data_IF_071777991485
#
_entry.id   IF_071777991485
#
_cell.length_a   1.000
_cell.length_b   1.000
_cell.length_c   1.000
_cell.angle_alpha   90.00
_cell.angle_beta   90.00
_cell.angle_gamma   90.00
#
_symmetry.space_group_name_H-M   'P 1'
#
loop_
_entity.id
_entity.type
_entity.pdbx_description
1 polymer ?
#
# COMPACT_ATOMS: atom_id res chain seq x y z
N UNK A 1 -13.03 -17.47 -8.73
CA UNK A 1 -13.06 -16.14 -9.86
C UNK A 1 -12.32 -16.50 -10.96
N UNK A 2 -13.05 -16.54 -12.05
CA UNK A 2 -12.85 -16.29 -13.50
C UNK A 2 -11.85 -15.34 -14.29
N UNK A 3 -11.15 -16.14 -15.13
CA UNK A 3 -10.25 -15.17 -16.13
C UNK A 3 -10.49 -13.79 -16.28
N UNK A 4 -11.64 -13.82 -16.60
CA UNK A 4 -12.12 -12.22 -16.96
C UNK A 4 -12.00 -11.51 -16.00
N UNK A 5 -12.75 -11.86 -14.64
CA UNK A 5 -12.87 -11.31 -13.61
C UNK A 5 -11.43 -10.76 -13.35
N UNK A 6 -10.17 -11.44 -12.63
CA UNK A 6 -9.15 -11.66 -12.36
C UNK A 6 -8.84 -10.11 -13.60
N UNK A 7 -8.82 -10.54 -14.99
CA UNK A 7 -8.35 -9.50 -15.86
C UNK A 7 -8.61 -7.73 -15.62
N UNK A 8 -10.17 -7.75 -15.48
CA UNK A 8 -11.08 -6.59 -14.64
C UNK A 8 -10.53 -5.96 -13.42
N UNK A 9 -10.24 -6.58 -12.77
CA UNK A 9 -9.80 -6.48 -11.23
C UNK A 9 -8.54 -6.06 -11.60
N UNK A 10 -7.31 -6.50 -11.97
CA UNK A 10 -5.88 -5.95 -12.37
C UNK A 10 -5.73 -4.87 -12.98
N UNK A 11 -6.49 -4.46 -14.41
CA UNK A 11 -7.10 -3.14 -15.44
C UNK A 11 -7.39 -1.66 -13.90
N UNK A 12 -8.46 -2.18 -13.05
CA UNK A 12 -8.70 -1.24 -12.11
C UNK A 12 -8.11 -1.27 -10.74
N UNK A 13 -7.05 -2.41 -10.99
CA UNK A 13 -5.98 -2.08 -9.92
C UNK A 13 -4.65 -1.14 -10.05
N UNK A 14 -4.03 -1.57 -11.18
CA UNK A 14 -3.22 -0.09 -12.22
C UNK A 14 -3.71 0.79 -11.98
N UNK A 15 -4.86 1.39 -12.18
CA UNK A 15 -5.57 2.60 -12.61
C UNK A 15 -5.96 3.42 -11.12
N UNK A 16 -6.40 2.24 -10.02
CA UNK A 16 -6.38 2.71 -8.68
C UNK A 16 -4.70 3.08 -8.06
N UNK A 17 -3.28 2.40 -8.70
CA UNK A 17 -2.52 2.56 -7.87
C UNK A 17 -2.26 3.86 -9.09
N UNK A 18 -2.09 3.86 -9.94
CA UNK A 18 -2.17 5.46 -10.59
C UNK A 18 -2.85 6.66 -9.94
N UNK A 19 -3.75 6.38 -9.54
CA UNK A 19 -4.49 7.76 -8.81
C UNK A 19 -3.72 8.08 -7.54
N UNK A 20 -3.89 6.27 -6.56
CA UNK A 20 -2.92 6.49 -5.72
C UNK A 20 -1.58 7.50 -5.40
N UNK A 21 -1.04 6.94 -6.30
CA UNK A 21 0.41 7.41 -7.47
C UNK A 21 0.28 8.82 -6.99
N UNK A 22 -0.82 9.77 -8.00
CA UNK A 22 -0.43 11.18 -8.23
C UNK A 22 -1.16 11.61 -6.58
N UNK A 23 -1.69 10.83 -5.82
CA UNK A 23 -2.11 11.35 -4.25
C UNK A 23 -0.90 11.73 -3.84
N UNK A 24 0.13 10.30 -3.68
CA UNK A 24 1.29 10.17 -2.91
C UNK A 24 2.22 11.46 -3.19
N UNK A 25 2.34 11.54 -4.64
CA UNK A 25 3.31 12.56 -5.44
C UNK A 25 3.13 14.25 -4.80
N UNK A 26 1.96 14.35 -4.86
CA UNK A 26 0.88 15.34 -3.73
C UNK A 26 1.63 15.84 -2.63
N UNK A 27 1.37 14.57 -1.90
CA UNK A 27 1.81 15.00 -0.60
C UNK A 27 3.62 14.68 -0.98
N UNK A 28 4.54 14.02 -1.35
CA UNK A 28 5.73 13.88 -1.60
C UNK A 28 5.93 15.88 -2.20
N UNK A 29 5.56 15.98 -3.08
CA UNK A 29 5.81 17.84 -3.14
C UNK A 29 5.83 18.83 -2.10
N UNK A 30 4.57 18.36 -1.12
CA UNK A 30 3.89 19.34 0.10
C UNK A 30 5.52 19.42 1.11
N UNK A 31 5.40 17.54 1.19
CA UNK A 31 5.91 17.35 2.48
C UNK A 31 7.45 16.97 2.49
N UNK A 32 7.57 16.59 1.29
CA UNK A 32 8.64 15.95 1.31
C UNK A 32 10.11 16.66 0.64
N UNK A 33 9.42 17.20 -0.94
CA UNK A 33 10.83 18.23 -1.36
C UNK A 33 11.34 19.35 -0.38
N UNK A 34 10.43 20.03 0.46
CA UNK A 34 11.09 21.18 1.18
C UNK A 34 12.03 20.53 2.63
N UNK A 35 12.26 18.87 2.42
CA UNK A 35 13.02 18.41 3.54
C UNK A 35 13.94 17.75 2.66
N UNK A 36 13.94 17.29 1.32
CA UNK A 36 15.22 17.42 0.50
C UNK A 36 15.96 18.05 0.21
N UNK A 37 15.48 19.42 -0.26
CA UNK A 37 16.18 20.24 -0.29
C UNK A 37 16.78 21.13 0.69
N UNK A 38 16.55 20.73 1.50
CA UNK A 38 17.30 21.15 3.41
C UNK A 38 18.09 20.61 3.48
N UNK A 39 18.16 18.95 2.91
CA UNK A 39 19.21 18.30 3.29
C UNK A 39 20.64 17.91 2.17
N UNK A 40 20.09 18.74 1.37
CA UNK A 40 21.14 19.03 -0.06
C UNK A 40 22.13 20.87 0.56
N UNK A 41 21.15 21.60 1.13
CA UNK A 41 21.62 22.78 1.58
C UNK A 41 22.72 22.42 2.64
N UNK A 42 22.58 21.63 3.24
CA UNK A 42 23.20 21.09 4.61
C UNK A 42 24.51 19.94 3.78
N UNK A 43 24.27 19.31 3.13
CA UNK A 43 25.85 19.21 2.24
C UNK A 43 26.40 19.79 1.25
N UNK A 44 25.75 20.73 0.98
CA UNK A 44 26.80 21.73 0.22
C UNK A 44 27.08 22.78 1.22
N UNK A 45 26.99 23.15 2.38
CA UNK A 45 27.62 23.73 2.96
C UNK A 45 28.70 22.84 4.11
N UNK A 46 28.54 21.33 3.79
CA UNK A 46 29.48 20.68 4.54
C UNK A 46 30.44 20.19 3.55
N UNK A 47 30.24 20.50 2.33
CA UNK A 47 31.50 20.22 1.19
C UNK A 47 32.08 21.29 0.93
N UNK A 48 34.07 20.69 1.15
CA UNK A 48 34.81 21.61 1.07
C UNK A 48 35.47 21.72 -0.25
N UNK A 49 34.62 20.79 -1.17
CA UNK A 49 35.55 21.05 -2.73
C UNK A 49 33.91 20.95 -3.83
N UNK A 50 34.38 21.72 -4.57
CA UNK A 50 33.09 22.09 -5.47
C UNK A 50 33.59 21.11 -7.08
N UNK A 51 32.73 20.24 -6.64
CA UNK A 51 32.08 18.98 -7.70
C UNK A 51 31.15 19.89 -8.67
N UNK A 52 31.57 20.31 -10.24
CA UNK A 52 30.59 20.56 -11.11
C UNK A 52 29.61 19.94 -11.08
N UNK A 53 28.40 20.72 -10.62
CA UNK A 53 26.78 20.19 -11.32
C UNK A 53 26.47 19.52 -12.62
N UNK A 54 26.94 18.01 -12.88
CA UNK A 54 26.78 17.56 -14.33
C UNK A 54 25.38 17.62 -14.99
N UNK A 55 24.28 17.92 -13.82
CA UNK A 55 22.97 18.61 -15.02
C UNK A 55 22.48 19.06 -13.93
N UNK A 56 21.79 19.87 -14.90
CA UNK A 56 20.48 20.67 -14.66
C UNK A 56 19.60 20.10 -13.96
N UNK A 57 19.49 20.33 -12.26
CA UNK A 57 18.31 20.01 -11.79
C UNK A 57 16.81 19.96 -11.58
N UNK A 58 16.71 21.43 -12.92
CA UNK A 58 15.15 21.74 -13.01
C UNK A 58 14.46 20.48 -14.07
N UNK A 59 15.27 19.70 -14.73
CA UNK A 59 14.86 18.90 -15.83
C UNK A 59 14.45 17.60 -15.54
N UNK A 60 15.35 17.37 -14.45
CA UNK A 60 15.70 15.95 -13.86
C UNK A 60 14.32 16.13 -12.74
N UNK A 61 13.97 17.16 -11.87
CA UNK A 61 13.28 17.66 -11.18
C UNK A 61 11.91 17.14 -10.95
N UNK A 62 10.69 17.24 -11.94
CA UNK A 62 9.52 17.40 -12.19
C UNK A 62 8.93 16.24 -13.06
N UNK A 63 9.15 16.02 -14.40
CA UNK A 63 8.93 14.83 -15.21
C UNK A 63 9.41 13.46 -14.87
N UNK A 64 10.34 13.14 -14.67
CA UNK A 64 10.96 12.04 -14.68
C UNK A 64 11.04 11.21 -13.20
N UNK A 65 10.71 12.54 -12.23
CA UNK A 65 10.63 12.03 -10.60
C UNK A 65 8.77 11.14 -10.47
N UNK A 66 7.24 12.52 -11.19
CA UNK A 66 6.49 12.28 -11.70
C UNK A 66 6.32 10.58 -12.48
N UNK A 67 7.23 10.47 -13.19
CA UNK A 67 6.27 9.13 -14.51
C UNK A 67 7.10 8.32 -13.70
N UNK A 68 8.18 7.97 -12.71
CA UNK A 68 8.40 7.00 -11.71
C UNK A 68 7.54 6.88 -10.72
N UNK A 69 7.43 7.38 -10.32
CA UNK A 69 6.18 7.51 -9.25
C UNK A 69 4.57 7.06 -9.53
N UNK A 70 4.08 7.13 -10.65
CA UNK A 70 3.28 7.15 -11.64
C UNK A 70 3.11 5.56 -12.20
N UNK A 71 4.33 5.33 -12.81
CA UNK A 71 4.79 4.02 -13.21
C UNK A 71 4.52 2.95 -11.80
N UNK A 72 5.82 3.15 -10.90
CA UNK A 72 5.52 2.37 -9.54
C UNK A 72 4.45 2.21 -8.81
N UNK A 73 3.28 3.38 -8.81
CA UNK A 73 2.28 2.99 -8.66
C UNK A 73 0.78 2.62 -9.05
N UNK A 74 1.03 2.83 -10.54
CA UNK A 74 0.43 1.83 -11.77
C UNK A 74 1.06 -0.08 -11.44
N UNK A 75 2.26 -0.27 -11.00
CA UNK A 75 2.86 -1.96 -10.88
C UNK A 75 2.48 -1.95 -9.51
N UNK A 76 2.37 -1.53 -8.01
CA UNK A 76 2.17 -1.59 -7.11
C UNK A 76 0.61 -1.70 -7.03
N UNK A 77 -0.06 -1.24 -8.05
CA UNK A 77 -1.91 -1.22 -7.95
C UNK A 77 -1.95 -2.64 -8.72
N UNK A 78 -1.14 -3.00 -9.07
CA UNK A 78 -1.41 -4.35 -9.88
C UNK A 78 -0.90 -5.49 -8.77
N UNK A 79 -0.22 -5.71 -8.44
CA UNK A 79 0.23 -6.49 -7.16
C UNK A 79 -0.62 -6.57 -6.32
N UNK A 80 -0.85 -5.27 -5.90
CA UNK A 80 -2.23 -5.29 -4.80
C UNK A 80 -3.17 -5.76 -5.01
N UNK A 81 -3.41 -6.19 -6.23
CA UNK A 81 -5.23 -6.21 -7.31
C UNK A 81 -5.32 -7.85 -7.49
N UNK A 82 -3.69 -8.22 -7.63
CA UNK A 82 -3.84 -10.20 -7.91
C UNK A 82 -3.20 -10.20 -6.15
N UNK A 83 -3.00 -9.75 -5.23
CA UNK A 83 -2.98 -9.90 -3.62
C UNK A 83 -4.60 -9.89 -3.31
N UNK A 84 -5.40 -8.98 -3.52
CA UNK A 84 -6.74 -8.90 -3.12
C UNK A 84 -7.48 -9.84 -3.76
N UNK A 85 -6.94 -10.33 -4.93
CA UNK A 85 -7.82 -11.83 -5.94
C UNK A 85 -7.72 -13.19 -4.99
N UNK A 86 -6.19 -13.30 -4.25
CA UNK A 86 -6.26 -14.23 -3.52
C UNK A 86 -7.00 -14.03 -2.27
N UNK A 87 -7.00 -12.64 -1.43
CA UNK A 87 -7.24 -12.47 -0.64
C UNK A 87 -9.15 -12.66 -0.36
N UNK A 88 -9.65 -12.14 -1.11
CA UNK A 88 -11.33 -12.68 -1.22
C UNK A 88 -11.84 -13.68 -0.66
N UNK A 89 -12.81 -13.77 -0.20
CA UNK A 89 -13.12 -14.79 0.99
C UNK A 89 -12.34 -15.60 1.75
N UNK A 90 -10.91 -15.76 1.36
CA UNK A 90 -10.09 -16.61 2.33
C UNK A 90 -9.82 -15.94 3.51
N UNK A 91 -9.84 -14.67 3.70
CA UNK A 91 -9.39 -13.79 5.00
C UNK A 91 -10.12 -13.58 5.71
N UNK A 92 -11.62 -14.21 5.66
CA UNK A 92 -12.76 -14.20 6.26
C UNK A 92 -14.17 -13.42 5.57
N UNK A 93 -15.08 -13.37 5.69
CA UNK A 93 -16.58 -13.07 5.35
C UNK A 93 -16.82 -11.64 4.62
N UNK A 94 -15.40 -10.99 4.47
CA UNK A 94 -15.47 -9.66 4.13
C UNK A 94 -16.15 -9.39 2.53
N UNK A 95 -16.97 -7.91 2.39
CA UNK A 95 -17.18 -7.84 1.10
C UNK A 95 -15.49 -7.38 0.55
N UNK A 96 -15.99 -6.93 -0.75
CA UNK A 96 -14.92 -6.42 -1.45
C UNK A 96 -14.11 -5.29 -0.83
N UNK A 97 -15.40 -4.46 -0.65
CA UNK A 97 -14.66 -3.03 -0.15
C UNK A 97 -13.30 -3.31 1.21
N UNK A 98 -14.05 -3.99 2.20
CA UNK A 98 -13.32 -4.14 3.44
C UNK A 98 -12.34 -5.16 3.11
N UNK A 99 -12.27 -5.92 2.13
CA UNK A 99 -11.35 -7.15 2.05
C UNK A 99 -10.23 -6.05 0.60
N UNK A 100 -10.46 -5.41 0.02
CA UNK A 100 -9.38 -4.23 -0.13
C UNK A 100 -8.61 -3.27 0.72
N UNK A 101 -9.19 -2.83 1.75
CA UNK A 101 -8.88 -1.85 2.43
C UNK A 101 -7.63 -3.00 3.98
N UNK A 102 -8.47 -4.19 3.97
CA UNK A 102 -7.48 -5.18 4.51
C UNK A 102 -5.86 -5.45 4.12
N UNK A 103 -6.58 -5.58 2.51
CA UNK A 103 -4.81 -6.08 1.52
C UNK A 103 -4.17 -4.53 1.53
N UNK A 104 -4.60 -3.32 1.49
CA UNK A 104 -3.90 -2.70 1.45
C UNK A 104 -3.31 -2.14 2.86
N UNK A 105 -3.86 -1.90 3.82
CA UNK A 105 -3.36 -1.55 5.35
C UNK A 105 -2.17 -3.24 5.68
N UNK A 106 -2.46 -4.36 5.13
CA UNK A 106 -1.20 -5.51 5.03
C UNK A 106 -0.48 -5.20 4.14
N UNK A 107 -0.57 -4.65 3.40
CA UNK A 107 0.62 -4.32 2.78
C UNK A 107 1.03 -3.03 3.23
N UNK A 108 0.67 -2.13 3.50
CA UNK A 108 1.30 -0.65 4.21
C UNK A 108 2.12 -1.01 5.61
N UNK A 109 1.56 -2.10 5.94
CA UNK A 109 2.33 -2.37 7.12
C UNK A 109 3.77 -3.41 6.83
N UNK A 110 3.67 -4.60 5.86
CA UNK A 110 4.42 -5.62 5.71
C UNK A 110 5.47 -4.66 4.75
N UNK A 111 5.03 -3.72 3.42
CA UNK A 111 5.81 -3.65 2.38
C UNK A 111 6.34 -2.48 2.78
N UNK A 112 6.24 -1.74 3.93
CA UNK A 112 6.55 -0.31 4.11
C UNK A 112 6.96 0.11 5.70
N UNK A 113 6.14 -0.29 6.50
CA UNK A 113 5.98 0.24 8.41
C UNK A 113 6.89 -0.78 8.77
N UNK A 114 7.04 -2.06 8.32
CA UNK A 114 7.67 -3.05 9.19
C UNK A 114 9.39 -2.89 8.70
N UNK A 115 9.62 -3.04 7.33
CA UNK A 115 11.06 -2.63 6.96
C UNK A 115 11.50 -1.44 7.72
N UNK A 116 10.59 -0.45 7.86
CA UNK A 116 10.82 1.48 7.54
C UNK A 116 11.51 1.33 9.26
N UNK A 117 10.92 0.69 10.01
CA UNK A 117 11.48 0.61 11.58
C UNK A 117 12.65 0.17 11.56
N UNK A 118 12.86 -0.82 11.05
CA UNK A 118 14.32 -1.61 11.27
C UNK A 118 15.66 -0.93 10.35
N UNK A 119 14.99 -0.23 9.35
CA UNK A 119 15.82 0.26 7.74
C UNK A 119 15.08 1.68 7.20
N UNK A 120 15.15 2.59 8.14
CA UNK A 120 14.16 4.16 7.90
C UNK A 120 14.98 4.14 6.75
N UNK A 121 14.27 5.14 6.19
CA UNK A 121 14.44 6.31 4.57
C UNK A 121 15.13 7.46 5.53
N UNK A 122 15.99 7.46 4.67
CA UNK A 122 16.97 8.81 4.70
C UNK A 122 17.30 9.47 3.82
N UNK A 123 17.20 10.33 3.97
CA UNK A 123 17.64 11.72 2.69
C UNK A 123 18.77 11.72 2.08
N UNK A 124 18.80 11.98 0.73
CA UNK A 124 19.40 11.64 -0.12
C UNK A 124 20.53 11.45 0.05
N UNK A 125 21.34 12.81 0.73
CA UNK A 125 22.53 13.30 1.34
C UNK A 125 23.12 12.71 2.14
N UNK A 126 21.93 11.33 2.74
CA UNK A 126 22.67 10.25 4.19
C UNK A 126 23.22 9.23 3.49
N UNK A 127 24.15 9.19 3.57
CA UNK A 127 24.42 7.25 3.39
C UNK A 127 26.04 7.52 2.76
N UNK A 128 26.54 6.16 2.51
CA UNK A 128 27.51 5.70 1.92
C UNK A 128 27.22 5.30 0.40
N UNK A 129 27.86 5.91 -0.56
CA UNK A 129 27.93 5.38 -1.77
C UNK A 129 28.06 3.70 -1.85
N UNK A 130 29.32 3.08 -1.28
CA UNK A 130 29.44 1.52 -1.38
C UNK A 130 28.68 0.87 -0.24
N UNK A 131 27.99 1.64 0.26
CA UNK A 131 27.20 0.55 1.00
C UNK A 131 25.78 -0.15 0.62
N UNK A 132 24.80 0.53 -0.51
CA UNK A 132 23.46 1.22 -0.88
C UNK A 132 23.47 -0.42 -1.49
N UNK A 133 23.97 -0.93 -1.94
CA UNK A 133 23.78 -2.65 -2.64
C UNK A 133 23.53 -3.21 -1.28
N UNK A 134 24.22 -3.40 -0.38
CA UNK A 134 23.99 -3.71 1.19
C UNK A 134 22.63 -3.67 2.00
N UNK A 135 22.38 -2.22 1.52
CA UNK A 135 20.96 -1.72 2.06
C UNK A 135 19.98 -1.85 1.58
N UNK A 136 20.05 -2.11 0.38
CA UNK A 136 18.75 -2.39 -0.47
C UNK A 136 18.64 -3.80 -0.15
N UNK A 137 19.68 -4.54 0.06
CA UNK A 137 19.88 -5.94 -0.07
C UNK A 137 18.75 -6.46 1.38
N UNK A 138 19.33 -5.63 2.44
CA UNK A 138 18.49 -5.92 3.53
C UNK A 138 17.18 -4.91 3.60
N UNK A 139 17.19 -4.01 3.13
CA UNK A 139 15.48 -3.53 2.90
C UNK A 139 14.38 -4.57 2.01
N UNK A 140 15.09 -4.68 1.11
CA UNK A 140 14.25 -6.06 0.60
C UNK A 140 13.95 -7.37 1.03
N UNK A 141 15.15 -7.51 1.89
CA UNK A 141 15.25 -9.21 3.07
C UNK A 141 14.12 -8.22 3.91
N UNK A 142 13.92 -7.82 4.58
CA UNK A 142 13.11 -7.55 5.34
C UNK A 142 11.50 -7.60 4.66
N UNK A 143 11.13 -6.95 3.72
CA UNK A 143 9.93 -6.82 3.20
C UNK A 143 9.21 -8.66 2.61
N UNK A 144 10.50 -9.48 2.13
CA UNK A 144 9.90 -10.81 1.80
C UNK A 144 9.58 -11.45 3.24
N UNK A 145 10.69 -11.19 4.34
CA UNK A 145 10.36 -11.89 5.32
C UNK A 145 8.97 -11.62 6.04
N UNK A 146 8.96 -9.70 6.48
CA UNK A 146 7.52 -9.29 6.64
C UNK A 146 6.20 -9.88 6.02
N UNK A 147 6.40 -9.77 5.12
CA UNK A 147 4.86 -10.80 3.78
C UNK A 147 4.76 -12.04 4.25
N UNK A 148 6.45 -13.16 4.30
CA UNK A 148 6.09 -13.94 4.45
C UNK A 148 5.78 -14.63 5.88
N UNK A 149 5.55 -13.87 6.79
CA UNK A 149 5.03 -13.79 8.12
C UNK A 149 3.81 -13.49 7.80
N UNK A 150 3.69 -12.56 7.87
CA UNK A 150 2.17 -12.08 7.57
C UNK A 150 1.51 -12.98 6.78
N UNK A 151 1.80 -13.61 5.97
CA UNK A 151 1.12 -15.13 5.53
C UNK A 151 0.68 -16.15 6.83
N UNK A 152 1.98 -16.48 6.82
CA UNK A 152 1.81 -17.53 8.13
C UNK A 152 0.93 -17.13 9.23
N UNK A 153 1.43 -15.92 9.76
CA UNK A 153 0.06 -15.17 10.66
C UNK A 153 -1.33 -15.54 10.33
N UNK A 154 -1.68 -15.16 9.35
CA UNK A 154 -3.03 -15.33 8.78
C UNK A 154 -3.21 -16.79 8.42
N UNK A 155 -2.35 -17.60 8.46
CA UNK A 155 -2.91 -19.31 8.03
C UNK A 155 -3.00 -19.66 9.88
N UNK A 156 -2.04 -19.47 10.34
CA UNK A 156 -2.25 -19.76 11.42
C UNK A 156 -3.59 -19.08 12.63
N UNK A 157 -3.62 -18.31 12.68
CA UNK A 157 -5.57 -17.70 12.35
C UNK A 157 -6.25 -18.11 11.89
N UNK A 158 -6.25 -19.02 11.01
CA UNK A 158 -7.65 -19.25 10.63
C UNK A 158 -7.49 -20.83 11.25
N UNK A 159 -6.40 -21.89 11.07
CA UNK A 159 -5.95 -23.12 11.70
C UNK A 159 -6.43 -22.84 13.94
N UNK A 160 -6.74 -21.58 14.16
CA UNK A 160 -6.77 -21.41 15.81
C UNK A 160 -8.14 -20.99 16.02
N UNK A 161 -8.81 -20.86 14.62
CA UNK A 161 -9.99 -19.67 15.09
C UNK A 161 -11.54 -20.78 15.30
N UNK A 162 -11.25 -22.38 14.55
CA UNK A 162 -12.00 -23.53 14.68
C UNK A 162 -12.00 -23.84 16.37
N UNK A 163 -10.73 -23.11 17.14
CA UNK A 163 -10.88 -23.67 18.36
C UNK A 163 -10.40 -22.99 19.77
N UNK A 164 -10.11 -21.63 19.30
CA UNK A 164 -10.47 -20.12 19.97
C UNK A 164 -11.42 -19.66 19.87
N UNK A 165 -12.16 -19.09 18.72
CA UNK A 165 -12.84 -18.42 18.12
C UNK A 165 -12.31 -17.30 17.35
N UNK A 166 -12.87 -16.55 16.55
CA UNK A 166 -11.74 -15.45 15.49
C UNK A 166 -11.30 -14.32 16.52
N UNK A 167 -11.65 -13.63 17.48
CA UNK A 167 -10.64 -12.94 18.30
C UNK A 167 -9.97 -13.35 18.62
N UNK A 168 -10.03 -14.35 19.33
CA UNK A 168 -8.60 -14.67 20.14
C UNK A 168 -7.47 -15.36 19.37
N UNK A 169 -8.12 -16.52 18.08
CA UNK A 169 -7.33 -16.57 17.36
C UNK A 169 -6.54 -15.64 16.39
N UNK A 170 -7.10 -14.12 16.36
CA UNK A 170 -6.27 -12.81 15.98
C UNK A 170 -5.25 -12.30 16.55
N UNK A 171 -6.10 -12.50 17.83
CA UNK A 171 -4.66 -11.91 18.99
C UNK A 171 -4.01 -12.62 19.00
N UNK A 172 -3.59 -14.03 18.98
CA UNK A 172 -2.54 -15.25 18.91
C UNK A 172 -1.95 -14.71 17.66
N UNK A 173 -2.12 -14.66 16.26
CA UNK A 173 -2.08 -14.54 15.36
C UNK A 173 -1.20 -13.15 14.72
N UNK A 174 -1.40 -12.15 15.65
CA UNK A 174 -0.69 -11.15 15.81
C UNK A 174 0.38 -11.24 16.66
N UNK A 175 0.44 -11.25 18.13
CA UNK A 175 1.32 -11.86 18.67
C UNK A 175 2.37 -12.37 18.05
N UNK A 176 2.11 -13.73 17.51
CA UNK A 176 3.22 -14.38 17.25
C UNK A 176 3.65 -13.90 15.74
N UNK A 177 3.60 -12.55 14.94
CA UNK A 177 3.76 -11.97 13.92
C UNK A 177 4.64 -10.99 14.74
N UNK A 178 4.06 -10.64 15.72
CA UNK A 178 5.26 -9.21 16.38
C UNK A 178 5.95 -9.64 17.07
N UNK A 179 6.10 -10.80 17.60
CA UNK A 179 7.37 -11.73 18.03
C UNK A 179 8.23 -12.22 17.00
N UNK A 180 7.68 -12.55 15.90
CA UNK A 180 8.97 -13.04 14.78
C UNK A 180 9.21 -12.08 14.41
N UNK A 181 8.52 -11.06 14.19
CA UNK A 181 9.29 -9.68 13.51
C UNK A 181 10.75 -9.31 14.83
N UNK A 182 9.79 -8.81 15.60
CA UNK A 182 10.76 -8.34 17.02
C UNK A 182 12.12 -9.17 16.95
N UNK A 183 12.37 -10.85 16.93
CA UNK A 183 13.10 -11.67 16.59
C UNK A 183 14.21 -11.16 14.96
N UNK A 184 13.25 -11.01 13.95
CA UNK A 184 13.47 -10.42 13.01
C UNK A 184 14.73 -9.20 13.28
N UNK A 185 14.36 -8.29 13.54
CA UNK A 185 14.98 -7.06 13.96
C UNK A 185 16.18 -7.66 15.17
N UNK A 186 15.93 -8.24 15.72
CA UNK A 186 17.10 -8.82 16.70
C UNK A 186 18.07 -9.39 16.06
N UNK A 187 18.45 -9.83 14.77
CA UNK A 187 19.43 -10.85 13.79
C UNK A 187 19.41 -9.95 12.73
N UNK A 188 19.02 -9.33 12.29
CA UNK A 188 19.04 -8.67 11.03
C UNK A 188 20.43 -7.30 11.95
N UNK A 189 21.18 -7.35 10.81
CA UNK A 189 22.23 -6.20 11.23
C UNK A 189 21.26 -4.99 11.00
N UNK A 190 22.50 -3.98 12.20
CA UNK A 190 21.70 -2.81 11.94
C UNK A 190 22.58 -1.90 11.11
N UNK A 191 22.00 -1.14 10.37
CA UNK A 191 22.57 0.13 9.65
C UNK A 191 22.78 1.41 9.89
N UNK A 192 23.25 2.10 10.54
CA UNK A 192 23.41 3.87 11.03
C UNK A 192 24.42 4.18 10.19
N UNK A 193 24.23 5.29 9.22
CA UNK A 193 25.25 6.15 8.34
C UNK A 193 25.04 7.73 8.36
N UNK A 194 23.86 7.65 9.45
CA UNK A 194 23.48 9.35 9.60
C UNK A 194 25.26 10.16 10.01
N UNK A 195 25.36 10.79 9.80
CA UNK A 195 26.39 11.64 10.35
C UNK A 195 25.90 12.11 11.92
N UNK A 196 27.22 12.56 12.61
CA UNK A 196 27.26 12.89 13.82
C UNK A 196 26.31 14.01 13.85
N UNK A 197 26.73 15.08 13.06
CA UNK A 197 26.33 16.14 12.78
C UNK A 197 25.21 16.98 12.06
N UNK A 198 24.05 15.98 11.53
CA UNK A 198 23.62 16.06 10.54
C UNK A 198 22.38 16.46 11.80
N UNK A 199 21.15 17.00 11.30
CA UNK A 199 19.90 18.03 12.07
C UNK A 199 19.36 16.83 12.49
N UNK A 200 19.06 16.56 13.75
CA UNK A 200 17.72 15.49 14.12
C UNK A 200 16.58 15.71 13.93
N UNK A 201 16.41 16.87 13.77
CA UNK A 201 15.01 17.47 13.80
C UNK A 201 14.46 17.35 11.99
N UNK A 202 16.03 17.54 11.14
CA UNK A 202 15.39 17.43 9.44
C UNK A 202 14.80 16.16 9.15
N UNK A 203 16.31 15.46 9.63
CA UNK A 203 15.88 13.71 9.88
C UNK A 203 14.40 13.21 10.18
N UNK A 204 14.42 13.40 11.11
CA UNK A 204 12.52 13.41 11.50
C UNK A 204 11.80 13.59 10.82
N UNK A 205 12.01 14.87 10.33
CA UNK A 205 10.84 15.41 9.57
C UNK A 205 10.50 15.10 8.10
N UNK A 206 12.07 14.24 7.71
CA UNK A 206 12.35 13.72 6.42
C UNK A 206 11.47 12.36 6.74
N UNK A 207 11.74 11.16 7.36
CA UNK A 207 11.21 10.46 8.06
C UNK A 207 9.70 10.69 8.38
N UNK A 208 8.92 11.49 8.64
CA UNK A 208 7.63 11.82 8.56
C UNK A 208 6.90 11.95 7.41
N UNK A 209 7.51 12.71 6.66
CA UNK A 209 7.22 13.29 4.81
C UNK A 209 7.28 11.48 4.07
N UNK A 210 8.20 10.77 4.57
CA UNK A 210 8.25 9.52 3.93
C UNK A 210 7.08 8.39 4.02
N UNK A 211 6.72 8.36 5.83
CA UNK A 211 5.38 7.54 6.33
C UNK A 211 4.23 8.56 5.68
N UNK A 212 4.23 9.81 5.55
CA UNK A 212 2.94 10.02 4.97
C UNK A 212 2.66 9.90 3.35
N UNK A 213 3.66 9.92 2.52
CA UNK A 213 3.58 9.63 1.43
C UNK A 213 2.95 8.30 1.03
N UNK A 214 3.96 7.23 2.25
CA UNK A 214 3.25 5.48 2.21
C UNK A 214 1.80 4.97 2.61
N UNK A 215 1.69 6.01 3.59
CA UNK A 215 0.29 6.37 3.86
C UNK A 215 -0.68 6.67 3.65
N UNK A 216 -0.43 7.78 2.63
CA UNK A 216 -1.48 8.29 1.60
C UNK A 216 -1.32 7.40 0.04
N UNK A 217 -0.83 6.81 -0.23
CA UNK A 217 -0.41 6.05 -1.36
C UNK A 217 -1.05 4.64 -0.89
N UNK A 218 -1.16 4.14 -0.07
CA UNK A 218 -1.80 2.71 0.39
C UNK A 218 -3.32 2.57 1.27
N UNK A 219 -3.85 4.37 1.66
CA UNK A 219 -4.67 4.87 1.88
C UNK A 219 -5.79 4.76 0.74
N UNK A 220 -4.62 6.01 -0.49
CA UNK A 220 -6.10 6.24 -1.37
C UNK A 220 -6.14 4.48 -2.68
N UNK A 221 -4.71 3.51 -2.36
CA UNK A 221 -4.90 2.79 -3.13
C UNK A 221 -6.73 1.84 -2.77
N UNK A 222 -6.75 1.53 -1.13
CA UNK A 222 -7.49 0.52 -0.77
C UNK A 222 -8.93 1.50 -0.61
N UNK A 223 -9.12 2.53 -0.60
CA UNK A 223 -10.34 2.86 -0.91
C UNK A 223 -10.80 3.03 -2.33
N UNK A 224 -10.15 3.73 -3.33
CA UNK A 224 -10.23 3.90 -4.61
C UNK A 224 -10.59 2.42 -5.66
N UNK A 225 -9.68 1.39 -5.43
CA UNK A 225 -9.36 0.00 -5.56
C UNK A 225 -10.77 -0.75 -4.85
N UNK A 226 -11.15 -0.37 -3.47
CA UNK A 226 -12.08 -1.40 -3.28
C UNK A 226 -13.61 -0.93 -3.66
N UNK A 227 -13.69 0.66 -3.83
CA UNK A 227 -15.25 1.08 -4.45
C UNK A 227 -14.97 0.64 -6.15
N UNK A 228 -13.76 0.73 -7.00
CA UNK A 228 -13.84 0.15 -7.63
C UNK A 228 -14.37 -1.61 -8.33
N UNK A 229 -13.75 -2.19 -7.13
CA UNK A 229 -13.34 -3.55 -7.18
C UNK A 229 -14.83 -4.06 -6.55
N UNK A 230 -16.15 -3.38 -6.03
CA UNK A 230 -17.19 -3.60 -5.14
C UNK A 230 -18.26 -3.03 -6.24
N UNK A 231 -17.93 -2.08 -7.20
CA UNK A 231 -19.13 -2.19 -8.40
C UNK A 231 -18.37 -3.05 -9.28
N UNK A 232 -17.48 -4.12 -9.14
CA UNK A 232 -17.44 -5.40 -10.35
C UNK A 232 -17.79 -6.12 -9.92
N UNK A 233 -18.01 -6.66 -8.66
CA UNK A 233 -18.05 -7.86 -8.07
C UNK A 233 -19.70 -8.08 -7.19
N UNK A 234 -20.16 -6.49 -6.99
CA UNK A 234 -21.74 -7.07 -6.53
C UNK A 234 -22.32 -5.47 -7.23
N UNK A 235 -22.68 -5.88 -8.59
CA UNK A 235 -23.43 -4.62 -9.50
C UNK A 235 -24.52 -4.73 -8.28
N UNK A 236 -25.03 -3.04 -7.89
CA UNK A 236 -26.49 -2.85 -7.48
C UNK A 236 -27.32 -3.73 -8.16
N UNK A 237 -28.57 -4.34 -8.05
CA UNK A 237 -29.49 -5.24 -8.58
C UNK A 237 -30.05 -4.09 -9.08
N UNK A 238 -30.12 -3.52 -10.13
CA UNK A 238 -30.75 -2.81 -11.29
C UNK A 238 -32.11 -3.14 -10.39
N UNK A 239 -32.69 -1.35 -10.08
CA UNK A 239 -34.29 -1.43 -9.79
C UNK A 239 -34.68 -2.83 -10.08
N UNK A 240 -35.61 -3.47 -8.97
CA UNK A 240 -36.91 -4.10 -8.60
C UNK A 240 -37.83 -3.34 -9.54
N UNK A 241 -37.90 -3.12 -10.89
CA UNK A 241 -39.21 -2.56 -11.50
C UNK A 241 -40.57 -3.28 -10.97
N UNK A 242 -41.16 -2.79 -10.03
CA UNK A 242 -42.51 -3.29 -9.31
C UNK A 242 -43.22 -3.48 -11.29
N UNK A 243 -43.06 -4.90 -11.49
CA UNK A 243 -44.38 -5.86 -12.12
C UNK A 243 -45.51 -5.16 -12.09
N UNK A 244 -46.08 -4.06 -12.66
CA UNK A 244 -47.52 -3.68 -12.28
C UNK A 244 -47.90 -5.05 -12.78
N UNK A 245 -48.94 -5.56 -12.15
CA UNK A 245 -49.94 -6.98 -11.66
C UNK A 245 -50.97 -5.80 -12.75
N UNK A 246 -51.21 -6.43 -14.07
CA UNK A 246 -52.56 -6.08 -14.85
C UNK A 246 -53.62 -7.09 -14.48
N UNK A 247 -54.40 -6.59 -13.41
CA UNK A 247 -55.55 -7.56 -13.54
C UNK A 247 -56.87 -6.89 -14.52
N UNK A 248 -56.18 -6.89 -15.37
CA UNK A 248 -57.64 -6.75 -16.71
C UNK A 248 -58.76 -7.14 -16.45
N UNK A 249 -59.82 -6.82 -15.80
CA UNK A 249 -61.16 -7.92 -15.24
C UNK A 249 -61.83 -7.65 -16.92
N UNK A 250 -61.81 -8.09 -17.26
CA UNK A 250 -62.78 -8.61 -18.47
C UNK A 250 -64.23 -8.96 -17.63
N UNK A 251 -65.34 -7.82 -18.14
CA UNK A 251 -66.52 -7.97 -17.39
C UNK A 251 -67.54 -8.17 -18.82
N UNK A 252 -67.57 -9.24 -19.57
CA UNK A 252 -68.96 -9.55 -20.43
C UNK A 252 -69.04 -10.70 -21.01
N UNK A 253 -70.20 -11.43 -20.63
CA UNK A 253 -72.13 -11.08 -20.32
C UNK A 253 -72.22 -12.41 -19.92
N UNK A 254 -73.66 -12.62 -19.24
CA UNK A 254 -74.91 -13.00 -19.18
C UNK A 254 -74.58 -14.80 -19.59
N UNK A 255 -75.76 -15.12 -18.41
CA UNK A 255 -77.30 -15.39 -19.22
C UNK A 255 -77.87 -16.46 -18.20
N UNK A 256 -79.11 -16.10 -17.72
CA UNK A 256 -80.50 -17.31 -17.26
C UNK A 256 -80.40 -17.95 -16.41
N UNK A 257 -81.02 -17.39 -15.32
CA UNK A 257 -82.71 -18.18 -15.19
C UNK A 257 -83.28 -17.85 -13.82
#
# INVERSE_FOLDING_TARGET
MNSLHVRALLVRGMLAGLAAGLLALIVAYVLGEPRVDAAIDFEDAHAHEHGEEVFSRTLQSTGGLATGVLVFGVALGGIAALAFCVALGRIGRFGPRATAAFVSLGALATVYVVPFLKYPANPPSIGDPDTIGKRTALYFLMIALSVLLAVSAVILGKRLAPRLGNWNATVAASAAFLVAIGLAYAFLPAVNEVPKDFPAMLLWKFRLAALAIQLTLWAGFGLVFGHLAERLLAPKAATAEPRGTGTAVDSTTAAAH
#
